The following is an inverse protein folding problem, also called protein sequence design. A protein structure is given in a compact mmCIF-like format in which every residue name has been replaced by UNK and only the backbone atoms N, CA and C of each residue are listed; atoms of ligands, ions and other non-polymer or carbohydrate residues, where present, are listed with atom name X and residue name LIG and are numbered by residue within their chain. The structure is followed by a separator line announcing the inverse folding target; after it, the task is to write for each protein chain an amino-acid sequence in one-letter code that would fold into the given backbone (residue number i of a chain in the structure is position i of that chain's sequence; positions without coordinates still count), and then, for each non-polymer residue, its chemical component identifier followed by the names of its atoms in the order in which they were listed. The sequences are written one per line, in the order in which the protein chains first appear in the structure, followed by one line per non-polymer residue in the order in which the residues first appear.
data_IF_444352894090
#
_entry.id   IF_444352894090
#
_cell.length_a   1.000
_cell.length_b   1.000
_cell.length_c   1.000
_cell.angle_alpha   90.00
_cell.angle_beta   90.00
_cell.angle_gamma   90.00
#
_symmetry.space_group_name_H-M   'P 1'
#
loop_
_entity.id
_entity.type
_entity.pdbx_description
1 polymer ?
#
# COMPACT_ATOMS: atom_id res chain seq x y z
N UNK A 1 25.20 -0.59 5.28
CA UNK A 1 24.09 0.27 4.71
C UNK A 1 24.43 1.13 4.59
N UNK A 2 24.17 1.75 3.16
CA UNK A 2 24.29 3.83 3.05
C UNK A 2 24.01 4.64 4.39
N UNK A 3 25.02 5.65 4.40
CA UNK A 3 24.52 6.56 5.44
C UNK A 3 22.89 7.44 5.27
N UNK A 4 22.69 7.23 4.37
CA UNK A 4 21.52 8.04 3.92
C UNK A 4 20.20 6.93 4.25
N UNK A 5 20.36 5.25 4.48
CA UNK A 5 19.36 4.76 5.04
C UNK A 5 19.13 5.12 6.43
N UNK A 6 20.70 5.37 7.10
CA UNK A 6 20.55 4.91 8.58
C UNK A 6 20.12 6.53 8.75
N UNK A 7 19.99 7.45 8.17
CA UNK A 7 19.62 9.01 8.41
C UNK A 7 18.53 8.87 8.27
N UNK A 8 17.69 8.17 7.19
CA UNK A 8 16.12 8.31 7.54
C UNK A 8 15.58 7.36 8.24
N UNK A 9 15.90 6.54 8.94
CA UNK A 9 15.31 5.22 9.77
C UNK A 9 15.74 6.15 11.02
N UNK A 10 16.92 6.56 11.27
CA UNK A 10 17.09 7.66 12.60
C UNK A 10 15.97 8.88 12.53
N UNK A 11 15.28 9.45 11.42
CA UNK A 11 14.15 10.28 11.04
C UNK A 11 13.10 9.55 11.64
N UNK A 12 12.71 8.84 11.36
CA UNK A 12 11.28 7.93 11.49
C UNK A 12 11.68 7.55 12.52
N UNK A 13 12.09 7.00 13.45
CA UNK A 13 12.24 6.85 15.04
C UNK A 13 12.16 7.68 15.84
N UNK A 14 12.65 8.92 15.36
CA UNK A 14 12.62 10.30 15.87
C UNK A 14 11.37 10.67 15.73
N UNK A 15 10.45 10.34 14.66
CA UNK A 15 9.08 11.19 14.61
C UNK A 15 8.04 10.32 15.64
N UNK A 16 8.68 8.91 15.57
CA UNK A 16 7.83 8.09 16.39
C UNK A 16 7.80 8.28 18.21
N UNK A 17 9.29 8.24 18.37
CA UNK A 17 9.66 8.74 20.34
C UNK A 17 8.81 9.96 20.03
N UNK A 18 8.85 10.95 19.28
CA UNK A 18 8.27 12.24 19.85
C UNK A 18 6.76 11.69 19.72
N UNK A 19 6.28 11.52 18.55
CA UNK A 19 4.75 10.66 18.68
C UNK A 19 4.20 9.90 20.11
N UNK A 20 4.86 9.39 20.32
CA UNK A 20 4.61 8.25 21.92
C UNK A 20 5.18 8.84 22.51
N UNK A 21 6.36 9.79 23.30
CA UNK A 21 6.07 11.08 24.15
C UNK A 21 4.80 12.08 24.30
N UNK A 22 4.41 12.46 23.41
CA UNK A 22 3.04 13.76 23.16
C UNK A 22 2.03 12.46 23.23
N UNK A 23 1.67 11.43 23.43
CA UNK A 23 0.50 10.68 23.39
C UNK A 23 0.81 10.13 24.97
N UNK A 24 1.68 9.70 25.20
CA UNK A 24 1.97 9.22 26.89
C UNK A 24 1.39 10.35 27.49
N UNK A 25 2.23 11.81 27.67
CA UNK A 25 1.77 12.67 28.37
C UNK A 25 0.41 12.76 28.33
N UNK A 26 -0.41 13.07 26.88
CA UNK A 26 -1.58 13.25 26.87
C UNK A 26 -2.42 11.89 27.55
N UNK A 27 -1.88 11.27 27.78
CA UNK A 27 -3.00 9.84 28.41
C UNK A 27 -2.90 10.02 30.02
N UNK A 28 -1.23 10.34 30.15
CA UNK A 28 -0.90 10.61 32.12
C UNK A 28 -1.84 11.71 32.43
N UNK A 29 -2.20 13.03 31.19
CA UNK A 29 -2.45 14.01 32.08
C UNK A 29 -4.41 13.69 31.97
N UNK A 30 -4.96 12.75 30.66
CA UNK A 30 -5.91 12.45 30.93
C UNK A 30 -6.39 11.16 31.55
N UNK A 31 -5.67 10.94 33.02
CA UNK A 31 -5.98 9.38 33.76
C UNK A 31 -6.99 9.69 34.84
N UNK A 32 -7.54 10.93 35.10
CA UNK A 32 -8.57 11.07 35.73
C UNK A 32 -10.34 10.97 34.86
N UNK A 33 -10.08 11.29 33.45
CA UNK A 33 -11.14 10.78 32.65
C UNK A 33 -10.53 9.99 31.39
N UNK A 34 -10.82 8.54 31.56
CA UNK A 34 -10.62 7.47 30.37
C UNK A 34 -10.88 8.16 29.08
N UNK A 35 -9.97 8.07 27.86
CA UNK A 35 -11.08 8.68 26.36
C UNK A 35 -10.35 7.84 25.57
N UNK A 36 -11.59 6.86 24.40
CA UNK A 36 -11.34 5.69 23.84
C UNK A 36 -10.53 6.20 22.78
N UNK A 37 -10.62 7.65 22.38
CA UNK A 37 -9.77 8.58 21.40
C UNK A 37 -8.49 8.47 22.11
N UNK A 38 -7.73 8.77 22.97
CA UNK A 38 -6.24 8.41 23.49
C UNK A 38 -5.82 6.95 23.23
N UNK A 39 -6.81 6.14 23.90
CA UNK A 39 -6.27 4.33 23.55
C UNK A 39 -6.09 4.49 22.27
N UNK A 40 -6.94 4.72 21.38
CA UNK A 40 -6.83 4.16 19.83
C UNK A 40 -5.29 5.22 19.47
N UNK A 41 -5.27 6.36 19.96
CA UNK A 41 -4.23 7.06 19.49
C UNK A 41 -2.65 6.15 19.61
N UNK A 42 -3.02 5.80 21.08
CA UNK A 42 -1.77 5.21 21.44
C UNK A 42 -1.78 3.55 20.74
N UNK A 43 -2.81 2.63 20.53
CA UNK A 43 -2.66 1.68 19.61
C UNK A 43 -2.38 2.12 18.28
N UNK A 44 -2.79 3.27 17.79
CA UNK A 44 -1.73 3.36 17.01
C UNK A 44 -0.62 3.67 16.47
N UNK A 45 0.13 4.49 17.61
CA UNK A 45 1.40 4.60 17.57
C UNK A 45 2.04 3.30 18.03
N UNK A 46 1.67 2.27 18.42
CA UNK A 46 2.20 1.30 18.80
C UNK A 46 2.50 0.13 17.33
N UNK A 47 1.40 0.06 16.76
CA UNK A 47 1.24 -0.23 15.53
C UNK A 47 2.05 0.38 14.41
N UNK A 48 2.58 1.09 14.02
CA UNK A 48 3.53 2.08 13.29
C UNK A 48 4.84 1.63 13.59
N UNK A 49 5.12 1.78 15.29
CA UNK A 49 6.31 1.03 15.50
C UNK A 49 6.79 -0.28 15.16
N UNK A 50 5.80 -1.16 14.91
CA UNK A 50 5.42 -2.48 14.53
C UNK A 50 6.14 -2.60 13.45
N UNK A 51 5.57 -1.86 12.48
CA UNK A 51 5.54 -1.62 11.02
C UNK A 51 6.26 -1.20 10.64
N UNK A 52 6.94 0.19 10.88
CA UNK A 52 8.85 0.47 10.88
C UNK A 52 9.67 -0.71 11.24
N UNK A 53 9.47 -1.79 12.64
CA UNK A 53 10.57 -2.69 13.00
C UNK A 53 10.43 -3.42 11.36
N UNK A 54 9.24 -3.67 11.06
CA UNK A 54 9.19 -4.92 10.04
C UNK A 54 9.85 -4.49 8.90
N UNK A 55 9.63 -3.73 8.28
CA UNK A 55 10.20 -3.12 6.94
C UNK A 55 11.74 -2.80 7.43
N UNK A 56 11.93 -2.39 8.26
CA UNK A 56 13.44 -1.58 9.17
C UNK A 56 14.16 -3.13 8.63
N UNK A 57 13.66 -4.18 9.52
CA UNK A 57 14.18 -5.97 9.34
C UNK A 57 14.56 -6.25 8.03
N UNK A 58 13.82 -6.31 7.27
CA UNK A 58 13.42 -6.27 5.91
C UNK A 58 14.63 -5.48 4.91
N UNK A 59 14.61 -4.30 5.19
CA UNK A 59 15.84 -3.58 4.51
C UNK A 59 17.01 -3.88 5.33
N UNK A 60 17.59 -4.97 6.59
CA UNK A 60 18.49 -5.05 6.81
C UNK A 60 19.12 -6.57 5.47
N UNK A 61 17.51 -7.77 5.78
CA UNK A 61 17.92 -8.31 4.61
C UNK A 61 18.00 -7.80 2.95
N UNK A 62 18.16 -7.08 2.68
CA UNK A 62 18.19 -5.67 1.41
C UNK A 62 16.85 -6.44 0.62
N UNK A 63 17.33 -6.97 -0.74
CA UNK A 63 16.66 -7.00 -1.81
C UNK A 63 15.41 -8.04 -0.95
N UNK A 64 16.19 -9.71 -0.94
CA UNK A 64 15.87 -10.40 -0.64
C UNK A 64 14.68 -11.16 0.78
N UNK A 65 14.95 -9.99 1.75
CA UNK A 65 13.78 -9.49 2.70
C UNK A 65 12.30 -8.61 1.77
N UNK A 66 12.87 -7.53 1.38
CA UNK A 66 11.80 -6.50 1.19
C UNK A 66 11.24 -7.86 0.10
N UNK A 67 11.63 -8.55 -0.99
CA UNK A 67 10.49 -9.04 -1.90
C UNK A 67 9.66 -10.38 -1.05
N UNK A 68 10.57 -11.08 0.12
CA UNK A 68 9.73 -11.79 0.83
C UNK A 68 8.62 -11.13 2.12
N UNK A 69 8.77 -9.88 2.18
CA UNK A 69 7.90 -9.02 3.11
C UNK A 69 6.97 -9.09 2.25
N UNK A 70 6.73 -8.44 1.10
CA UNK A 70 5.76 -8.27 -0.22
C UNK A 70 5.14 -8.97 -0.58
N UNK A 71 5.89 -10.24 -0.28
CA UNK A 71 4.55 -11.70 -0.77
C UNK A 71 4.20 -12.16 0.47
N UNK A 72 4.67 -12.24 1.31
CA UNK A 72 3.61 -12.37 2.57
C UNK A 72 2.87 -11.24 2.65
N UNK A 73 2.98 -9.96 2.74
CA UNK A 73 1.82 -8.76 2.52
C UNK A 73 1.04 -9.31 1.33
N UNK A 74 1.19 -9.76 0.44
CA UNK A 74 0.34 -10.04 -0.59
C UNK A 74 -0.57 -11.27 -0.32
N UNK A 75 -0.06 -12.02 0.52
CA UNK A 75 -0.53 -13.12 0.53
C UNK A 75 -1.83 -12.75 2.17
N UNK A 76 -1.68 -12.13 2.68
CA UNK A 76 -2.39 -11.79 3.79
C UNK A 76 -3.65 -10.53 3.17
N UNK A 77 -3.01 -9.48 2.40
CA UNK A 77 -4.07 -9.04 1.57
C UNK A 77 -4.56 -9.24 0.36
N UNK A 78 -4.54 -10.43 -0.50
CA UNK A 78 -5.19 -11.65 -1.18
C UNK A 78 -6.47 -12.26 -0.26
N UNK A 79 -5.55 -12.94 0.76
CA UNK A 79 -6.47 -13.43 1.69
C UNK A 79 -7.81 -12.59 2.61
N UNK A 80 -7.74 -11.60 2.95
CA UNK A 80 -8.59 -10.71 3.56
C UNK A 80 -9.46 -10.48 2.44
N UNK A 81 -9.22 -10.01 1.05
CA UNK A 81 -9.89 -9.75 0.06
C UNK A 81 -10.71 -11.00 -0.33
N UNK A 82 -10.33 -12.12 -0.44
CA UNK A 82 -10.83 -13.01 -0.89
C UNK A 82 -11.84 -13.48 0.31
N UNK A 83 -11.66 -13.75 1.27
CA UNK A 83 -12.68 -13.93 2.62
C UNK A 83 -13.71 -13.32 2.74
N UNK A 84 -13.71 -11.73 2.35
CA UNK A 84 -14.98 -11.03 2.32
C UNK A 84 -15.62 -10.73 0.97
N UNK A 85 -15.15 -11.36 -0.02
CA UNK A 85 -15.92 -11.62 -1.09
C UNK A 85 -16.51 -13.60 -1.29
N UNK A 86 -17.90 -13.36 -1.45
CA UNK A 86 -18.56 -15.09 -1.85
C UNK A 86 -18.18 -15.55 -3.00
N UNK A 87 -17.40 -16.80 -2.54
CA UNK A 87 -17.09 -17.65 -3.10
C UNK A 87 -17.37 -19.18 -2.97
N UNK A 88 -17.40 -19.88 -3.98
CA UNK A 88 -18.09 -21.22 -4.25
C UNK A 88 -16.97 -22.60 -4.57
N UNK A 89 -18.02 -23.56 -4.25
CA UNK A 89 -16.83 -24.69 -4.48
C UNK A 89 -16.31 -24.82 -6.35
N UNK A 90 -16.97 -24.33 -6.73
CA UNK A 90 -16.40 -23.74 -8.67
C UNK A 90 -15.42 -23.29 -8.80
N UNK A 91 -14.93 -22.26 -7.29
CA UNK A 91 -14.07 -21.54 -7.65
C UNK A 91 -12.89 -22.33 -7.11
N UNK A 92 -12.70 -23.52 -6.62
CA UNK A 92 -11.81 -23.74 -5.92
C UNK A 92 -10.27 -24.06 -6.56
N UNK A 93 -10.09 -24.66 -8.54
CA UNK A 93 -9.39 -24.35 -9.19
C UNK A 93 -8.92 -22.88 -9.33
N UNK A 94 -9.57 -22.25 -9.70
CA UNK A 94 -9.38 -20.89 -9.71
C UNK A 94 -8.57 -20.40 -8.31
N UNK A 95 -8.87 -20.07 -7.31
CA UNK A 95 -8.02 -19.58 -6.30
C UNK A 95 -7.06 -20.41 -5.77
N UNK A 96 -6.94 -21.89 -6.04
CA UNK A 96 -6.18 -23.00 -5.63
C UNK A 96 -4.68 -21.71 -6.58
N UNK A 97 -5.09 -22.00 -7.85
CA UNK A 97 -4.33 -21.26 -8.97
C UNK A 97 -3.43 -19.84 -8.25
N UNK A 98 -4.38 -18.98 -7.51
CA UNK A 98 -4.36 -17.87 -7.67
C UNK A 98 -3.09 -17.65 -5.93
N UNK A 99 -3.60 -18.68 -5.23
CA UNK A 99 -2.65 -18.50 -4.17
C UNK A 99 -1.30 -19.18 -4.18
N UNK A 100 -1.64 -20.51 -4.81
CA UNK A 100 0.11 -21.49 -4.80
C UNK A 100 0.85 -21.57 -6.17
N UNK A 101 0.31 -20.69 -7.28
CA UNK A 101 0.63 -20.74 -8.68
C UNK A 101 1.44 -19.41 -9.05
N UNK A 102 0.11 -18.63 -9.02
CA UNK A 102 0.43 -16.76 -9.35
C UNK A 102 0.80 -16.09 -9.02
N UNK A 103 0.51 -16.19 -7.32
CA UNK A 103 1.12 -15.02 -6.43
C UNK A 103 2.63 -15.84 -6.33
N UNK A 104 3.11 -16.70 -5.99
CA UNK A 104 4.69 -17.00 -5.92
C UNK A 104 5.55 -16.98 -7.50
N UNK A 105 4.81 -17.24 -8.13
CA UNK A 105 5.70 -16.98 -10.01
C UNK A 105 5.61 -15.51 -10.00
N UNK A 106 4.75 -14.63 -9.37
CA UNK A 106 4.87 -12.97 -9.79
C UNK A 106 6.04 -12.34 -9.10
N UNK A 107 5.91 -12.96 -7.36
CA UNK A 107 7.38 -12.76 -7.10
C UNK A 107 8.65 -13.27 -7.27
N UNK A 108 8.32 -13.98 -8.00
CA UNK A 108 9.47 -15.28 -8.49
C UNK A 108 9.97 -14.48 -9.96
N UNK A 109 9.34 -14.18 -10.72
CA UNK A 109 9.24 -12.91 -11.39
C UNK A 109 10.19 -11.87 -10.93
N UNK A 110 9.63 -11.21 -9.84
CA UNK A 110 10.32 -9.66 -9.58
C UNK A 110 11.46 -9.96 -8.54
N UNK A 111 11.96 -11.49 -8.38
CA UNK A 111 13.06 -11.86 -8.10
C UNK A 111 14.08 -12.27 -9.16
N UNK A 112 13.63 -12.64 -10.30
CA UNK A 112 14.91 -12.75 -11.34
C UNK A 112 14.82 -11.29 -12.14
N UNK A 113 13.97 -10.38 -11.78
CA UNK A 113 14.11 -9.60 -12.66
C UNK A 113 13.36 -9.21 -14.24
N UNK A 114 12.49 -10.01 -14.51
CA UNK A 114 12.20 -10.56 -16.29
C UNK A 114 11.25 -9.57 -16.50
N UNK A 115 11.31 -7.99 -16.10
CA UNK A 115 10.05 -7.40 -16.73
C UNK A 115 8.85 -7.12 -17.65
N UNK A 116 9.24 -8.23 -18.63
CA UNK A 116 7.99 -8.41 -19.44
C UNK A 116 7.08 -9.44 -19.21
N UNK A 117 7.89 -10.72 -18.78
CA UNK A 117 6.84 -11.78 -18.17
C UNK A 117 6.08 -10.97 -16.66
N UNK A 118 6.74 -10.50 -15.75
CA UNK A 118 6.26 -10.19 -14.40
C UNK A 118 5.10 -9.00 -14.67
N UNK A 119 5.19 -7.94 -15.83
CA UNK A 119 3.85 -7.13 -15.98
C UNK A 119 2.94 -8.11 -16.83
N UNK A 120 2.77 -9.03 -17.76
CA UNK A 120 2.00 -9.69 -18.10
C UNK A 120 1.68 -11.07 -17.59
N UNK A 121 1.98 -11.03 -16.68
CA UNK A 121 1.37 -12.28 -15.62
C UNK A 121 0.29 -12.64 -15.31
N UNK A 122 -0.08 -11.55 -14.61
CA UNK A 122 -1.48 -11.40 -14.04
C UNK A 122 -2.27 -10.65 -15.06
N UNK A 123 -2.15 -9.47 -15.71
CA UNK A 123 -3.12 -9.04 -16.42
C UNK A 123 -3.40 -9.92 -17.81
N UNK A 124 -2.51 -10.39 -18.56
CA UNK A 124 -3.08 -11.52 -19.46
C UNK A 124 -3.41 -12.65 -19.16
N UNK A 125 -2.21 -13.12 -18.60
CA UNK A 125 -1.99 -14.55 -18.44
C UNK A 125 -2.77 -15.61 -17.22
N UNK A 126 -3.19 -14.77 -16.34
CA UNK A 126 -4.05 -15.45 -15.20
C UNK A 126 -5.34 -15.05 -15.91
N UNK A 127 -5.34 -13.65 -16.10
CA UNK A 127 -6.47 -13.47 -16.92
C UNK A 127 -7.71 -14.00 -17.36
N UNK A 128 -6.87 -15.16 -18.22
CA UNK A 128 -7.54 -15.85 -19.36
C UNK A 128 -7.42 -17.32 -18.45
N UNK A 129 -6.63 -17.75 -17.71
CA UNK A 129 -5.89 -18.76 -16.82
C UNK A 129 -7.54 -19.52 -15.77
N UNK A 130 -7.18 -18.20 -15.40
CA UNK A 130 -8.58 -18.86 -14.20
C UNK A 130 -9.68 -18.59 -14.38
N UNK A 131 -10.08 -17.78 -15.81
CA UNK A 131 -11.56 -18.06 -15.91
C UNK A 131 -11.54 -19.79 -16.46
N UNK A 132 -10.88 -20.23 -16.82
CA UNK A 132 -10.99 -21.80 -17.73
C UNK A 132 -10.73 -22.38 -16.49
N UNK A 133 -10.00 -22.13 -15.42
CA UNK A 133 -9.96 -22.86 -14.04
C UNK A 133 -11.47 -23.09 -13.21
N UNK A 134 -12.22 -21.67 -13.78
CA UNK A 134 -13.13 -21.51 -12.92
C UNK A 134 -14.77 -22.65 -13.48
N UNK A 135 -14.50 -23.17 -14.99
CA UNK A 135 -15.06 -23.27 -15.51
C UNK A 135 -15.11 -25.10 -15.70
N UNK A 136 -13.75 -26.21 -15.05
CA UNK A 136 -13.35 -26.98 -14.59
C UNK A 136 -14.67 -27.51 -13.40
N UNK A 137 -15.05 -26.49 -12.31
CA UNK A 137 -16.21 -26.54 -11.27
C UNK A 137 -17.45 -26.64 -12.07
N UNK A 138 -17.82 -26.53 -13.18
CA UNK A 138 -19.19 -26.61 -13.99
C UNK A 138 -20.27 -26.02 -13.15
N UNK A 139 -20.04 -24.90 -12.00
CA UNK A 139 -20.93 -23.86 -11.81
C UNK A 139 -21.06 -22.85 -12.38
N UNK A 140 -22.03 -22.47 -12.98
CA UNK A 140 -22.74 -21.34 -13.89
C UNK A 140 -23.29 -20.17 -13.28
N UNK A 141 -23.44 -20.56 -11.79
CA UNK A 141 -24.15 -19.57 -10.88
C UNK A 141 -22.85 -18.46 -10.60
N UNK A 142 -23.74 -16.71 -11.04
CA UNK A 142 -22.56 -15.28 -11.03
C UNK A 142 -21.49 -15.96 -11.20
N UNK A 143 -21.46 -16.53 -12.51
CA UNK A 143 -19.58 -17.01 -12.86
C UNK A 143 -18.78 -15.76 -13.47
N UNK A 144 -19.27 -14.81 -14.36
CA UNK A 144 -18.87 -13.80 -14.46
C UNK A 144 -18.20 -12.87 -13.19
N UNK A 145 -19.33 -12.70 -12.27
CA UNK A 145 -18.91 -11.86 -11.22
C UNK A 145 -18.02 -12.75 -10.11
N UNK A 146 -18.28 -13.92 -9.74
CA UNK A 146 -16.86 -14.60 -8.69
C UNK A 146 -15.51 -14.90 -9.55
N UNK A 147 -15.60 -14.97 -10.85
CA UNK A 147 -14.12 -14.85 -11.43
C UNK A 147 -13.56 -13.13 -11.97
N UNK A 148 -14.46 -12.43 -11.93
CA UNK A 148 -14.14 -11.02 -11.81
C UNK A 148 -13.56 -10.42 -10.06
N UNK A 149 -13.98 -10.95 -9.43
CA UNK A 149 -13.95 -11.06 -7.89
C UNK A 149 -12.32 -11.29 -7.73
N UNK A 150 -11.66 -12.97 -7.89
CA UNK A 150 -10.73 -13.56 -8.08
C UNK A 150 -9.81 -12.36 -8.67
N UNK A 151 -9.94 -12.06 -10.31
CA UNK A 151 -8.92 -11.27 -11.09
C UNK A 151 -8.86 -9.96 -10.42
N UNK A 152 -9.72 -9.41 -9.90
CA UNK A 152 -9.60 -7.73 -9.01
C UNK A 152 -8.80 -8.44 -7.68
N UNK A 153 -8.97 -9.23 -7.38
CA UNK A 153 -8.03 -9.76 -6.21
C UNK A 153 -6.88 -9.24 -6.54
N UNK A 154 -6.45 -10.56 -7.61
CA UNK A 154 -4.72 -10.71 -7.67
C UNK A 154 -4.50 -9.59 -8.54
N UNK A 155 -5.09 -8.60 -9.48
CA UNK A 155 -4.77 -7.27 -9.62
C UNK A 155 -4.22 -6.52 -8.78
N UNK A 156 -5.29 -6.02 -7.74
CA UNK A 156 -4.90 -5.30 -6.37
C UNK A 156 -3.94 -5.86 -5.73
N UNK A 157 -4.29 -6.88 -4.85
CA UNK A 157 -3.07 -7.69 -3.86
C UNK A 157 -1.95 -8.08 -3.92
N UNK A 158 -1.72 -8.51 -5.49
CA UNK A 158 -0.34 -9.26 -5.82
C UNK A 158 -0.17 -7.99 -7.08
N UNK A 159 -0.75 -8.10 -8.30
CA UNK A 159 -0.05 -7.09 -9.52
C UNK A 159 0.57 -5.81 -9.18
N UNK A 160 -0.33 -4.85 -7.88
CA UNK A 160 -0.10 -3.80 -8.04
C UNK A 160 0.82 -3.23 -6.86
N UNK A 161 1.27 -4.36 -5.34
CA UNK A 161 1.84 -4.50 -4.36
C UNK A 161 3.02 -4.63 -4.77
N UNK A 162 3.07 -5.81 -6.14
CA UNK A 162 4.53 -6.17 -6.58
C UNK A 162 5.15 -5.48 -7.08
N UNK A 163 4.62 -4.28 -7.51
CA UNK A 163 5.53 -2.88 -8.02
C UNK A 163 6.17 -2.31 -7.18
N UNK A 164 6.18 -2.47 -6.16
CA UNK A 164 7.09 -1.79 -4.60
C UNK A 164 8.26 -2.88 -4.28
N UNK A 165 8.45 -3.70 -4.60
CA UNK A 165 9.47 -4.00 -4.53
C UNK A 165 10.03 -4.45 -5.82
N UNK A 166 9.31 -4.40 -6.85
CA UNK A 166 9.76 -4.22 -8.10
C UNK A 166 10.67 -2.90 -8.49
N UNK A 167 10.50 -1.89 -7.63
CA UNK A 167 11.79 -0.46 -7.71
C UNK A 167 13.24 -1.08 -7.29
N UNK A 168 13.19 -2.56 -6.82
CA UNK A 168 14.98 -2.74 -6.82
C UNK A 168 15.21 -3.18 -7.96
N UNK A 169 14.42 -3.68 -9.07
CA UNK A 169 15.35 -3.90 -9.88
C UNK A 169 15.62 -2.72 -11.26
N UNK A 170 14.86 -1.38 -10.93
CA UNK A 170 15.62 -0.71 -11.53
C UNK A 170 16.80 -0.20 -11.80
N UNK A 171 17.13 -0.18 -13.16
CA UNK A 171 18.87 0.22 -13.16
C UNK A 171 19.30 1.30 -13.41
N UNK A 172 19.13 2.90 -12.63
CA UNK A 172 19.19 3.79 -12.69
C UNK A 172 20.69 4.72 -12.68
N UNK A 173 21.00 4.97 -13.34
CA UNK A 173 22.67 5.97 -13.98
C UNK A 173 22.45 6.32 -12.52
N UNK A 174 24.09 6.48 -11.81
CA UNK A 174 24.72 6.89 -10.30
C UNK A 174 23.98 6.45 -9.18
N UNK A 175 22.74 5.86 -9.58
CA UNK A 175 22.13 5.30 -8.25
C UNK A 175 21.60 3.75 -7.73
N UNK A 176 22.75 3.22 -8.27
CA UNK A 176 23.25 1.81 -7.78
C UNK A 176 23.53 1.58 -6.57
N UNK A 177 22.36 0.05 -6.05
CA UNK A 177 22.67 -0.05 -4.69
C UNK A 177 21.74 0.84 -3.83
N UNK A 178 21.02 2.02 -4.29
CA UNK A 178 20.11 2.70 -3.04
C UNK A 178 18.76 2.67 -3.92
N UNK A 179 18.26 1.53 -4.64
CA UNK A 179 16.92 1.80 -4.90
C UNK A 179 16.09 1.56 -3.34
N UNK A 180 16.31 0.41 -2.52
CA UNK A 180 15.58 0.68 -1.33
C UNK A 180 14.89 1.95 -0.82
N UNK A 181 15.85 3.10 -0.83
CA UNK A 181 15.12 4.21 -0.33
C UNK A 181 14.24 4.43 -1.56
N UNK A 182 14.15 4.65 -2.92
CA UNK A 182 12.95 4.47 -3.79
C UNK A 182 11.48 4.19 -2.70
N UNK A 183 11.87 2.96 -2.05
CA UNK A 183 10.75 2.32 -1.37
C UNK A 183 10.26 2.75 -0.70
N UNK A 184 11.40 3.48 0.35
CA UNK A 184 11.30 3.86 1.10
C UNK A 184 10.43 5.84 1.21
N UNK A 185 10.71 6.11 0.38
CA UNK A 185 10.26 7.46 -0.74
C UNK A 185 9.08 7.17 -0.47
N UNK A 186 8.38 6.17 -1.35
CA UNK A 186 7.15 5.81 -2.23
C UNK A 186 6.22 5.64 -0.54
N UNK A 187 6.60 4.89 0.02
CA UNK A 187 5.50 5.03 1.17
C UNK A 187 6.00 5.68 2.61
N UNK A 188 6.86 6.66 2.38
CA UNK A 188 6.38 7.51 3.44
C UNK A 188 5.77 8.87 2.70
N UNK A 189 5.81 9.40 1.48
CA UNK A 189 5.07 9.98 0.87
C UNK A 189 3.63 9.79 0.29
N UNK A 190 3.41 8.78 0.15
CA UNK A 190 1.62 8.13 -0.05
C UNK A 190 1.25 7.88 1.46
N UNK A 191 2.13 7.38 2.50
CA UNK A 191 1.41 7.37 4.11
C UNK A 191 1.19 8.58 4.49
N UNK A 192 2.52 9.33 4.45
CA UNK A 192 1.84 11.08 4.95
C UNK A 192 0.84 11.42 4.05
N UNK A 193 0.76 11.30 3.01
CA UNK A 193 -0.30 11.92 2.42
C UNK A 193 -2.17 11.57 2.99
N UNK A 194 -1.91 10.46 3.15
CA UNK A 194 -3.87 10.26 3.95
C UNK A 194 -3.38 10.42 5.80
N UNK A 195 -2.49 10.64 6.14
CA UNK A 195 -2.60 11.31 7.36
C UNK A 195 -2.65 13.34 7.48
N UNK A 196 -1.97 13.48 6.32
CA UNK A 196 -2.23 14.36 6.16
C UNK A 196 -3.96 15.66 5.73
N UNK A 197 -3.86 14.38 4.66
CA UNK A 197 -5.11 14.51 4.12
C UNK A 197 -6.19 14.80 5.62
N UNK A 198 -6.33 13.76 6.80
CA UNK A 198 -7.57 13.44 7.50
C UNK A 198 -6.91 14.92 8.67
N UNK A 199 -5.71 15.63 8.54
CA UNK A 199 -5.23 16.42 9.42
C UNK A 199 -5.73 17.78 8.92
N UNK A 200 -5.64 17.96 7.45
CA UNK A 200 -6.60 19.03 6.59
C UNK A 200 -7.72 18.91 6.86
N UNK A 201 -8.38 17.78 6.43
CA UNK A 201 -9.85 17.67 6.30
C UNK A 201 -10.42 18.36 8.31
N UNK A 202 -9.94 17.85 9.19
CA UNK A 202 -10.35 18.09 10.43
C UNK A 202 -10.06 19.50 10.56
N UNK A 203 -9.07 20.65 10.13
CA UNK A 203 -8.76 21.87 10.46
C UNK A 203 -9.21 22.42 9.48
N UNK A 204 -9.63 22.19 8.30
CA UNK A 204 -9.95 23.37 6.81
C UNK A 204 -11.43 22.25 6.39
N UNK A 205 -11.72 21.51 6.42
CA UNK A 205 -12.48 20.78 5.84
C UNK A 205 -14.17 21.23 6.12
N UNK A 206 -14.84 21.53 4.80
CA UNK A 206 -16.41 21.96 4.72
C UNK A 206 -16.99 21.24 3.98
N UNK A 207 -16.32 20.75 2.24
CA UNK A 207 -17.11 20.15 1.51
C UNK A 207 -16.43 18.81 1.09
N UNK A 208 -17.29 18.14 1.63
CA UNK A 208 -17.53 16.33 1.18
C UNK A 208 -17.31 15.89 -0.28
N UNK A 209 -15.91 15.10 -0.37
CA UNK A 209 -15.75 14.91 -1.71
C UNK A 209 -16.98 13.53 -1.99
N UNK A 210 -16.80 12.53 -1.44
CA UNK A 210 -17.31 11.10 -1.77
C UNK A 210 -18.41 11.00 -0.35
N UNK A 211 -19.55 11.46 0.18
CA UNK A 211 -20.17 11.06 1.08
C UNK A 211 -20.49 10.00 1.23
N UNK A 212 -21.34 9.15 0.09
CA UNK A 212 -21.73 7.75 0.09
C UNK A 212 -20.48 6.74 0.39
N UNK A 213 -19.35 6.98 -0.07
CA UNK A 213 -17.92 6.34 -0.12
C UNK A 213 -17.49 6.57 1.01
N UNK A 214 -16.97 7.22 1.58
CA UNK A 214 -15.98 7.71 2.39
C UNK A 214 -16.41 9.17 3.06
N UNK A 215 -17.31 9.59 4.07
CA UNK A 215 -18.05 10.00 4.79
C UNK A 215 -16.81 10.89 5.46
N UNK A 216 -15.74 10.90 5.63
CA UNK A 216 -14.48 11.74 6.52
C UNK A 216 -13.70 12.78 5.10
N UNK A 217 -14.00 12.01 4.17
CA UNK A 217 -13.19 12.36 2.83
C UNK A 217 -13.61 14.25 2.49
N UNK A 218 -12.83 15.08 2.55
CA UNK A 218 -12.78 16.63 2.08
C UNK A 218 -12.43 16.80 1.30
N UNK A 219 -12.98 17.69 0.18
CA UNK A 219 -11.93 18.59 -1.06
C UNK A 219 -10.34 19.15 -0.35
N UNK A 220 -11.12 19.98 0.54
CA UNK A 220 -9.51 20.55 1.57
C UNK A 220 -8.86 20.05 1.76
N UNK A 221 -9.11 18.62 2.63
CA UNK A 221 -8.11 17.89 3.14
C UNK A 221 -7.83 16.99 2.32
N UNK A 222 -8.13 16.84 0.89
CA UNK A 222 -7.36 16.43 -0.41
C UNK A 222 -6.44 17.12 -0.87
N UNK A 223 -6.89 19.01 -1.38
CA UNK A 223 -6.22 19.18 -1.67
C UNK A 223 -5.24 19.58 -0.72
N UNK A 224 -4.58 20.09 0.70
CA UNK A 224 -3.84 20.73 1.63
C UNK A 224 -3.21 19.18 1.64
N UNK A 225 -3.59 18.00 2.16
CA UNK A 225 -2.68 16.82 2.09
C UNK A 225 -2.13 16.36 1.12
N UNK A 226 -2.57 16.45 -0.28
CA UNK A 226 -1.77 15.97 -1.22
C UNK A 226 -0.72 16.97 -1.65
N UNK A 227 -0.93 18.13 -1.79
CA UNK A 227 0.15 19.31 -1.68
C UNK A 227 1.11 19.14 -0.53
N UNK A 228 0.66 19.08 0.78
CA UNK A 228 1.60 19.01 1.76
C UNK A 228 2.89 17.42 1.40
N UNK A 229 2.03 16.58 1.05
CA UNK A 229 3.18 15.01 1.20
C UNK A 229 3.78 14.97 -0.24
N UNK A 230 3.32 16.02 -1.15
CA UNK A 230 4.13 16.46 -2.56
C UNK A 230 5.46 16.81 -1.93
N UNK A 231 5.00 18.53 -1.04
CA UNK A 231 6.22 18.75 -0.68
C UNK A 231 7.32 18.23 0.21
N UNK A 232 6.49 17.57 1.27
CA UNK A 232 7.25 16.55 1.42
C UNK A 232 8.04 15.43 0.76
N UNK A 233 7.51 14.94 -0.33
CA UNK A 233 8.46 14.74 -1.22
C UNK A 233 9.57 15.07 -2.07
N UNK A 234 9.54 16.49 -2.20
CA UNK A 234 10.37 17.26 -2.95
C UNK A 234 11.42 17.63 -1.28
N UNK A 235 10.97 17.75 -0.68
CA UNK A 235 12.09 17.64 0.59
C UNK A 235 13.05 16.40 1.28
N UNK A 236 12.39 15.50 0.71
CA UNK A 236 13.04 14.12 0.21
C UNK A 236 13.63 13.67 -0.52
N UNK A 237 13.89 14.57 -1.19
CA UNK A 237 14.72 14.75 -2.91
C UNK A 237 16.25 13.81 -2.98
N UNK A 238 16.72 14.49 -2.04
CA UNK A 238 18.36 14.00 -1.36
C UNK A 238 18.13 11.98 -0.77
N UNK A 239 17.40 11.55 -1.14
CA UNK A 239 17.12 9.87 -0.78
C UNK A 239 16.87 9.54 -2.44
N UNK A 240 16.27 10.34 -3.31
CA UNK A 240 15.92 9.59 -4.81
C UNK A 240 17.04 10.26 -5.47
N UNK A 241 17.18 9.59 -6.96
CA UNK A 241 17.71 9.97 -8.23
C UNK A 241 17.31 11.10 -8.84
N UNK A 242 16.41 11.88 -7.86
CA UNK A 242 16.09 12.86 -9.21
C UNK A 242 16.04 14.50 -8.35
N UNK A 243 15.86 15.32 -9.64
CA UNK A 243 16.18 16.62 -8.76
C UNK A 243 14.91 17.09 -7.71
N UNK A 244 14.98 18.11 -7.04
CA UNK A 244 13.39 18.28 -6.20
C UNK A 244 12.20 18.79 -7.05
N UNK A 245 12.32 19.13 -8.21
CA UNK A 245 10.47 19.32 -8.69
C UNK A 245 10.41 18.24 -9.38
N UNK A 246 11.06 17.43 -9.58
CA UNK A 246 11.18 15.73 -10.14
C UNK A 246 10.47 14.74 -9.06
N UNK A 247 11.26 15.16 -7.93
CA UNK A 247 10.61 14.69 -6.45
C UNK A 247 9.43 14.96 -6.36
N UNK A 248 8.95 16.01 -6.51
CA UNK A 248 7.83 16.70 -6.43
C UNK A 248 6.64 16.38 -6.95
N UNK A 249 6.89 16.25 -8.35
CA UNK A 249 6.13 15.76 -9.27
C UNK A 249 5.36 14.79 -9.39
N UNK A 250 6.56 13.44 -9.21
CA UNK A 250 6.31 12.04 -8.90
C UNK A 250 5.68 12.30 -7.73
N UNK A 251 5.98 12.81 -6.58
CA UNK A 251 5.15 12.43 -5.11
C UNK A 251 3.48 13.03 -5.72
N UNK A 252 3.45 13.94 -6.21
CA UNK A 252 2.11 14.22 -6.50
C UNK A 252 1.46 13.58 -7.47
N UNK A 253 2.05 12.62 -8.35
CA UNK A 253 1.06 11.53 -8.82
C UNK A 253 0.83 10.48 -8.30
N UNK A 254 1.53 9.66 -7.13
CA UNK A 254 1.99 9.12 -6.35
C UNK A 254 0.70 9.17 -5.48
N UNK A 255 0.59 10.29 -5.10
CA UNK A 255 -0.79 10.87 -4.12
C UNK A 255 -1.96 10.69 -4.47
N UNK A 256 -2.11 11.22 -5.98
CA UNK A 256 -3.39 11.35 -6.49
C UNK A 256 -3.88 9.69 -6.81
N UNK A 257 -3.01 8.89 -7.64
CA UNK A 257 -3.38 7.70 -7.74
C UNK A 257 -3.37 7.05 -6.21
N UNK A 258 -2.83 7.39 -4.80
CA UNK A 258 -3.06 6.62 -4.19
C UNK A 258 -4.91 7.13 -3.00
N UNK A 259 -5.03 8.27 -3.03
CA UNK A 259 -6.33 9.37 -3.12
C UNK A 259 -7.33 8.33 -3.74
N UNK A 260 -7.29 8.31 -5.03
CA UNK A 260 -8.20 7.66 -5.83
C UNK A 260 -8.60 5.75 -5.79
N UNK A 261 -7.41 5.31 -5.06
CA UNK A 261 -6.87 4.13 -4.73
C UNK A 261 -7.85 3.69 -3.50
N UNK A 262 -7.51 4.90 -2.52
CA UNK A 262 -8.31 4.60 -1.45
C UNK A 262 -10.16 4.89 -1.20
N UNK A 263 -10.29 5.43 -2.68
CA UNK A 263 -11.82 5.55 -2.64
C UNK A 263 -12.42 4.30 -3.60
N UNK A 264 -11.82 3.74 -4.56
CA UNK A 264 -12.19 2.52 -5.12
C UNK A 264 -12.03 1.06 -3.99
N UNK A 265 -11.02 1.27 -3.44
CA UNK A 265 -10.96 0.54 -2.05
C UNK A 265 -12.58 1.00 -1.29
N UNK A 266 -12.86 1.92 -0.82
CA UNK A 266 -13.55 2.19 0.01
C UNK A 266 -15.00 1.88 -0.52
N UNK A 267 -15.28 2.27 -2.00
CA UNK A 267 -16.35 1.45 -2.74
C UNK A 267 -16.76 0.21 -2.70
N UNK A 268 -15.45 -0.70 -2.92
CA UNK A 268 -15.74 -2.22 -2.89
C UNK A 268 -15.79 -2.36 -1.36
N UNK A 269 -15.66 -1.99 -0.11
CA UNK A 269 -15.92 -2.15 1.07
C UNK A 269 -17.09 -1.92 1.27
N UNK A 270 -17.96 -0.60 0.60
CA UNK A 270 -19.40 -0.48 0.68
C UNK A 270 -20.21 -1.45 0.05
N UNK A 271 -19.73 -1.80 -1.12
CA UNK A 271 -20.36 -3.03 -1.90
C UNK A 271 -20.64 -4.21 -1.15
N UNK A 272 -19.27 -4.66 -0.20
CA UNK A 272 -19.50 -5.71 0.63
C UNK A 272 -20.10 -5.16 1.95
N UNK A 273 -20.58 -4.19 2.78
CA UNK A 273 -21.12 -3.71 3.55
C UNK A 273 -20.03 -3.94 4.91
N UNK A 274 -18.82 -3.70 4.76
CA UNK A 274 -17.90 -3.73 5.76
C UNK A 274 -17.20 -2.42 6.13
N UNK A 275 -16.48 -2.19 6.60
CA UNK A 275 -16.23 -0.88 6.91
C UNK A 275 -14.09 -0.97 6.93
N UNK A 276 -13.78 -2.21 7.23
CA UNK A 276 -12.55 -2.57 7.23
C UNK A 276 -12.39 -3.93 6.64
N UNK A 277 -11.41 -4.07 5.99
CA UNK A 277 -10.98 -5.30 5.13
C UNK A 277 -10.54 -7.09 6.48
N UNK A 278 -9.84 -6.47 7.51
CA UNK A 278 -9.54 -7.43 8.62
C UNK A 278 -9.48 -6.47 9.94
N UNK A 279 -9.08 -7.25 10.64
CA UNK A 279 -8.58 -6.83 12.20
C UNK A 279 -6.94 -7.52 12.20
N UNK A 280 -6.19 -7.55 11.63
CA UNK A 280 -5.01 -8.09 11.84
C UNK A 280 -3.96 -6.80 12.40
N UNK A 281 -4.07 -5.66 12.18
CA UNK A 281 -3.53 -4.94 13.00
C UNK A 281 -4.64 -3.82 13.79
N UNK A 282 -4.01 -4.20 15.04
CA UNK A 282 -4.89 -3.61 16.26
C UNK A 282 -4.80 -1.52 15.85
N UNK A 283 -6.18 -1.13 16.25
CA UNK A 283 -5.87 0.11 15.42
C UNK A 283 -6.18 0.50 14.23
N UNK A 284 -5.79 -0.23 13.39
CA UNK A 284 -6.02 -0.19 12.10
C UNK A 284 -6.79 -0.75 10.87
N UNK A 285 -6.82 -1.97 11.61
CA UNK A 285 -7.72 -2.77 10.49
C UNK A 285 -7.02 -4.40 10.03
N UNK A 286 -7.35 -4.17 8.81
CA UNK A 286 -6.40 -5.18 7.87
C UNK A 286 -4.94 -5.06 6.78
N UNK A 287 -4.40 -5.80 6.78
CA UNK A 287 -3.42 -5.35 5.92
C UNK A 287 -3.72 -4.46 4.68
N UNK A 288 -4.78 -5.05 4.01
CA UNK A 288 -5.08 -4.23 2.91
C UNK A 288 -5.56 -2.79 3.32
N UNK A 289 -6.10 -2.54 4.39
CA UNK A 289 -6.50 -1.41 5.10
C UNK A 289 -5.25 -0.72 4.94
N UNK A 290 -3.74 -0.97 4.80
CA UNK A 290 -2.76 0.02 4.54
C UNK A 290 -2.09 -0.02 3.96
N UNK A 291 -2.41 -0.69 2.83
CA UNK A 291 -2.51 -0.63 1.51
C UNK A 291 -3.27 -0.18 0.30
N UNK A 292 -4.51 0.37 0.86
CA UNK A 292 -5.21 1.11 -0.52
C UNK A 292 -4.67 1.85 -0.73
N UNK A 293 -4.12 2.51 -0.24
CA UNK A 293 -3.39 4.07 -0.86
C UNK A 293 -2.29 3.20 -2.15
N UNK A 294 -1.24 2.36 -1.69
CA UNK A 294 -0.02 2.28 -2.06
C UNK A 294 -0.39 1.01 -3.63
N UNK A 295 -1.28 0.32 -3.13
CA UNK A 295 -1.63 -0.25 -4.62
C UNK A 295 -1.88 0.26 -5.99
N UNK A 296 -2.50 1.71 -5.74
CA UNK A 296 -2.43 2.71 -6.87
C UNK A 296 -1.65 3.23 -7.24
N UNK A 297 -0.78 3.50 -6.30
CA UNK A 297 0.31 4.66 -6.16
C UNK A 297 1.74 3.98 -6.63
N UNK A 298 1.90 2.27 -6.35
CA UNK A 298 3.35 1.70 -6.89
C UNK A 298 2.67 1.73 -8.16
N UNK A 299 1.96 0.89 -9.08
CA UNK A 299 2.63 0.54 -10.45
C UNK A 299 2.65 1.85 -11.30
N UNK A 300 1.92 3.30 -10.92
CA UNK A 300 2.02 3.80 -11.97
C UNK A 300 3.74 4.76 -11.51
N UNK A 301 3.91 4.59 -10.27
CA UNK A 301 5.38 4.67 -9.57
C UNK A 301 6.53 4.39 -10.62
N UNK A 302 6.22 3.24 -10.55
CA UNK A 302 7.30 2.16 -11.16
C UNK A 302 7.62 2.23 -12.72
N UNK A 303 6.54 2.62 -13.06
CA UNK A 303 6.35 3.07 -14.72
C UNK A 303 7.07 4.39 -15.04
N UNK A 304 6.59 5.28 -14.20
CA UNK A 304 6.95 6.75 -14.38
C UNK A 304 8.85 6.65 -14.30
N UNK A 305 9.21 6.14 -13.16
CA UNK A 305 10.31 6.01 -13.04
C UNK A 305 11.34 5.75 -14.14
N UNK A 306 10.82 4.25 -14.44
CA UNK A 306 11.15 3.23 -15.38
C UNK A 306 11.81 3.97 -16.90
N UNK A 307 10.36 4.70 -17.24
CA UNK A 307 10.30 5.33 -18.82
C UNK A 307 11.16 6.94 -18.39
N UNK A 308 11.15 7.44 -17.74
CA UNK A 308 11.86 8.66 -17.17
C UNK A 308 13.60 8.46 -17.28
N UNK A 309 13.78 7.13 -15.77
CA UNK A 309 15.47 7.19 -15.29
C UNK A 309 15.87 6.24 -15.49
N UNK A 310 15.88 4.96 -15.71
CA UNK A 310 16.00 3.63 -15.78
C UNK A 310 15.94 3.07 -17.38
#
# INVERSE_FOLDING_TARGET
MHQQTLWLFSGIALVLVIATLISETLRWRARARPSAVLDNLVARIRAWWVMAAVVGIAFVFGRAGVIVLFALVSLFALREFITLTPTRRGDYYALLAAFYIVLPWQYGLVWTGWYGMYTLLIPVYAFLVLPILATIGGDTTRYLERTAKVQWGLMICVFCISHVPALLNLQIPGYAGRNLLLIAFLVIVVQSSDVLQYIWGKLAGRHLIAPKLSPSKTVEGFIGGVLSASLLGMALWWITPFAPWHAFGLALVANLMGFFGGLVMSAIKRDRGIKDWGHMIEGHGGVLDRLDSVCFAAPVFFHLIRYGWA
#
